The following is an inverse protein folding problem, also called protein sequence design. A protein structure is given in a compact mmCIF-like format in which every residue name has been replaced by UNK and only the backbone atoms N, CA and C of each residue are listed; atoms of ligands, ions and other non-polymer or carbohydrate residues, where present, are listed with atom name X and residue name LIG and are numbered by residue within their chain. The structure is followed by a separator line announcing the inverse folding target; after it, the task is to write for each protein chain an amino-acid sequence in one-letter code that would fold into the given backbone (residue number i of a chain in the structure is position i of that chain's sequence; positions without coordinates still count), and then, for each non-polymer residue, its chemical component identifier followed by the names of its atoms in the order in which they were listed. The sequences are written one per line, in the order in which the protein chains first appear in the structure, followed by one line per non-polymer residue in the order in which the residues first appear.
data_IF_315893139401
#
_entry.id   IF_315893139401
#
_cell.length_a   1.000
_cell.length_b   1.000
_cell.length_c   1.000
_cell.angle_alpha   90.00
_cell.angle_beta   90.00
_cell.angle_gamma   90.00
#
_symmetry.space_group_name_H-M   'P 1'
#
loop_
_entity.id
_entity.type
_entity.pdbx_description
1 polymer ?
#
# COMPACT_ATOMS: atom_id res chain seq x y z
N UNK A 1 -14.55 16.13 -18.98
CA UNK A 1 -14.69 16.80 -17.50
C UNK A 1 -16.28 16.85 -17.14
N UNK A 2 -17.22 16.05 -18.32
CA UNK A 2 -18.43 16.23 -17.58
C UNK A 2 -18.81 14.92 -16.81
N UNK A 3 -18.31 13.65 -17.32
CA UNK A 3 -18.72 12.19 -16.46
C UNK A 3 -18.53 12.66 -15.21
N UNK A 4 -16.91 13.13 -14.58
CA UNK A 4 -16.44 12.96 -13.13
C UNK A 4 -17.56 13.88 -12.21
N UNK A 5 -17.91 15.05 -12.81
CA UNK A 5 -19.09 15.66 -12.12
C UNK A 5 -20.56 14.88 -12.17
N UNK A 6 -20.50 14.12 -12.88
CA UNK A 6 -21.99 13.20 -13.12
C UNK A 6 -21.94 12.27 -12.39
N UNK A 7 -20.85 11.92 -11.96
CA UNK A 7 -20.21 10.24 -11.12
C UNK A 7 -20.50 10.95 -9.97
N UNK A 8 -19.71 12.22 -9.27
CA UNK A 8 -19.77 12.75 -7.94
C UNK A 8 -20.93 12.93 -7.20
N UNK A 9 -21.68 13.60 -8.95
CA UNK A 9 -23.57 14.13 -8.41
C UNK A 9 -23.86 13.24 -8.27
N UNK A 10 -24.04 12.00 -8.61
CA UNK A 10 -24.64 10.39 -8.78
C UNK A 10 -24.55 10.43 -6.97
N UNK A 11 -22.96 10.10 -6.43
CA UNK A 11 -22.85 9.44 -5.54
C UNK A 11 -22.02 10.09 -4.34
N UNK A 12 -22.71 11.28 -4.06
CA UNK A 12 -22.00 12.94 -3.41
C UNK A 12 -21.58 11.67 -1.51
N UNK A 13 -22.08 10.91 -1.36
CA UNK A 13 -21.80 10.03 0.35
C UNK A 13 -20.72 9.22 0.30
N UNK A 14 -19.98 9.47 -0.89
CA UNK A 14 -18.69 8.70 -1.22
C UNK A 14 -17.58 9.86 -1.14
N UNK A 15 -17.84 10.62 -1.13
CA UNK A 15 -16.93 12.35 -1.42
C UNK A 15 -17.32 12.98 0.22
N UNK A 16 -18.10 12.51 0.75
CA UNK A 16 -18.20 13.06 2.51
C UNK A 16 -17.32 12.82 2.89
N UNK A 17 -16.62 13.78 3.88
CA UNK A 17 -15.56 13.85 5.04
C UNK A 17 -16.19 13.16 6.58
N UNK A 18 -15.69 12.01 6.64
CA UNK A 18 -15.90 11.27 8.23
C UNK A 18 -14.62 11.56 8.92
N UNK A 19 -14.83 11.46 10.35
CA UNK A 19 -14.18 12.15 11.25
C UNK A 19 -13.45 10.48 11.40
N UNK A 20 -12.33 11.22 11.88
CA UNK A 20 -11.25 9.46 12.19
C UNK A 20 -11.89 9.47 13.32
N UNK A 21 -11.54 8.17 13.65
CA UNK A 21 -12.05 7.24 15.29
C UNK A 21 -11.18 6.86 16.08
N UNK A 22 -9.87 7.10 15.24
CA UNK A 22 -8.36 6.76 15.92
C UNK A 22 -7.66 7.60 15.79
N UNK A 23 -6.53 8.24 16.06
CA UNK A 23 -5.55 9.11 15.46
C UNK A 23 -3.70 8.02 16.43
N UNK A 24 -3.05 7.60 15.46
CA UNK A 24 -2.19 6.68 15.59
C UNK A 24 -0.57 7.98 16.25
N UNK A 25 0.16 7.06 17.13
CA UNK A 25 1.10 8.08 17.11
C UNK A 25 2.34 8.55 16.36
N UNK A 26 2.53 7.61 15.00
CA UNK A 26 3.01 8.04 13.75
C UNK A 26 2.63 9.04 12.84
N UNK A 27 1.52 9.20 13.36
CA UNK A 27 0.38 10.84 12.64
C UNK A 27 0.93 11.49 13.01
N UNK A 28 0.90 11.96 14.44
CA UNK A 28 1.52 13.04 14.90
C UNK A 28 2.29 13.65 14.79
N UNK A 29 3.45 12.30 14.62
CA UNK A 29 4.77 12.78 14.28
C UNK A 29 5.20 13.23 12.79
N UNK A 30 4.30 12.43 11.60
CA UNK A 30 4.16 13.28 10.60
C UNK A 30 3.68 14.65 10.12
N UNK A 31 2.46 14.58 11.50
CA UNK A 31 1.59 16.12 11.08
C UNK A 31 2.53 17.31 11.69
N UNK A 32 3.41 16.88 12.67
CA UNK A 32 4.64 18.22 13.12
C UNK A 32 5.46 18.11 11.87
N UNK A 33 5.88 17.18 11.36
CA UNK A 33 7.18 17.27 10.26
C UNK A 33 7.38 17.63 8.93
N UNK A 34 6.41 16.47 8.22
CA UNK A 34 6.00 16.95 7.23
C UNK A 34 4.82 17.36 6.70
N UNK A 35 3.80 16.88 6.99
CA UNK A 35 2.27 17.48 6.52
C UNK A 35 2.18 19.18 7.00
N UNK A 36 3.11 19.60 7.73
CA UNK A 36 3.04 20.84 8.20
C UNK A 36 3.89 21.68 6.78
N UNK A 37 4.73 21.00 5.70
CA UNK A 37 4.69 21.67 4.72
C UNK A 37 4.25 20.95 3.34
N UNK A 38 3.04 20.59 3.58
CA UNK A 38 2.07 20.13 2.46
C UNK A 38 0.83 21.42 1.81
N UNK A 39 1.19 21.64 1.07
CA UNK A 39 0.03 22.73 0.50
C UNK A 39 -1.58 22.57 1.16
N UNK A 40 -2.32 23.15 1.40
CA UNK A 40 -3.65 22.85 2.15
C UNK A 40 -4.41 22.33 0.92
N UNK A 41 -4.18 22.42 -0.20
CA UNK A 41 -5.43 22.08 -1.73
C UNK A 41 -4.77 20.26 -1.76
N UNK A 42 -3.84 19.83 -1.51
CA UNK A 42 -3.65 18.77 -1.04
C UNK A 42 -4.68 17.49 -0.30
N UNK A 43 -5.83 16.51 -0.64
CA UNK A 43 -6.38 15.89 -0.33
C UNK A 43 -5.79 14.43 -0.30
N UNK A 44 -5.95 13.69 1.22
CA UNK A 44 -5.66 12.27 0.65
C UNK A 44 -6.17 11.44 -0.84
N UNK A 45 -7.29 11.50 -0.90
CA UNK A 45 -7.36 10.90 -2.58
C UNK A 45 -6.96 11.43 -3.32
N UNK A 46 -6.27 12.66 -3.49
CA UNK A 46 -5.31 12.83 -4.59
C UNK A 46 -3.83 12.15 -4.54
N UNK A 47 -3.63 11.75 -3.44
CA UNK A 47 -2.10 11.47 -3.09
C UNK A 47 -2.58 10.22 -3.69
N UNK A 48 -3.48 9.06 -3.04
CA UNK A 48 -3.87 7.62 -3.39
C UNK A 48 -4.24 7.64 -5.15
N UNK A 49 -4.34 8.99 -5.64
CA UNK A 49 -4.67 8.50 -7.35
C UNK A 49 -3.54 8.63 -7.58
N UNK A 50 -2.49 9.78 -7.17
CA UNK A 50 -1.25 10.09 -7.94
C UNK A 50 -0.28 8.58 -7.67
N UNK A 51 -0.35 8.03 -7.10
CA UNK A 51 0.11 6.61 -6.24
C UNK A 51 -0.24 5.45 -7.53
N UNK A 52 -1.67 5.52 -7.50
CA UNK A 52 -2.16 4.46 -8.86
C UNK A 52 -1.61 5.03 -10.01
N UNK A 53 -1.53 6.22 -10.27
CA UNK A 53 -1.05 6.41 -11.63
C UNK A 53 0.94 6.22 -11.47
N UNK A 54 0.85 6.13 -10.58
CA UNK A 54 2.67 6.77 -10.65
C UNK A 54 3.36 4.74 -10.23
N UNK A 55 2.49 4.45 -9.78
CA UNK A 55 3.11 2.52 -9.68
C UNK A 55 3.01 1.99 -11.03
N UNK A 56 2.07 2.26 -12.02
CA UNK A 56 2.69 1.95 -13.45
C UNK A 56 4.20 2.29 -14.44
N UNK A 57 4.22 3.41 -13.83
CA UNK A 57 5.84 4.30 -14.18
C UNK A 57 6.73 3.70 -13.60
N UNK A 58 7.08 3.29 -12.23
CA UNK A 58 7.62 2.50 -11.28
C UNK A 58 7.85 0.94 -12.25
N UNK A 59 6.61 0.06 -12.56
CA UNK A 59 6.71 -1.20 -12.69
C UNK A 59 7.72 -1.03 -14.78
N UNK A 60 7.18 0.19 -15.31
CA UNK A 60 8.04 0.35 -16.29
C UNK A 60 9.45 0.49 -16.32
N UNK A 61 9.90 1.44 -15.24
CA UNK A 61 11.31 1.73 -15.00
C UNK A 61 11.65 0.34 -14.95
N UNK A 62 11.30 -0.10 -13.62
CA UNK A 62 12.28 -1.25 -12.96
C UNK A 62 12.18 -2.92 -14.57
N UNK A 63 10.78 -2.79 -15.25
CA UNK A 63 10.34 -3.69 -16.32
C UNK A 63 11.86 -3.11 -17.48
N UNK A 64 12.20 -2.34 -17.84
CA UNK A 64 13.29 -1.48 -18.55
C UNK A 64 14.97 -1.95 -17.95
N UNK A 65 14.75 -2.16 -16.36
CA UNK A 65 15.80 -2.72 -16.06
C UNK A 65 16.73 -1.33 -15.86
N UNK A 66 15.94 -0.10 -15.43
CA UNK A 66 16.51 1.32 -14.88
C UNK A 66 16.20 1.00 -13.45
N UNK A 67 16.78 0.27 -12.35
CA UNK A 67 17.01 -0.42 -11.30
C UNK A 67 16.97 0.72 -10.22
N UNK A 68 18.22 1.78 -10.53
CA UNK A 68 18.83 2.72 -9.30
C UNK A 68 17.05 3.66 -9.70
N UNK A 69 16.72 3.84 -10.24
CA UNK A 69 15.81 5.23 -10.37
C UNK A 69 14.42 4.47 -9.79
N UNK A 70 14.51 2.81 -10.25
CA UNK A 70 13.69 1.90 -9.59
C UNK A 70 13.31 2.22 -8.23
N UNK A 71 14.54 1.94 -7.44
CA UNK A 71 14.57 1.97 -6.18
C UNK A 71 13.57 3.49 -5.32
N UNK A 72 14.19 4.50 -6.17
CA UNK A 72 13.95 5.52 -5.28
C UNK A 72 12.12 6.05 -5.71
N UNK A 73 12.07 5.58 -7.10
CA UNK A 73 10.95 6.10 -7.16
C UNK A 73 9.84 5.19 -6.58
N UNK A 74 10.19 3.49 -6.13
CA UNK A 74 9.84 2.34 -5.94
C UNK A 74 9.39 3.39 -3.97
N UNK A 75 10.54 3.83 -3.43
CA UNK A 75 10.41 3.74 -1.91
C UNK A 75 9.61 5.29 -1.99
N UNK A 76 9.76 6.11 -2.87
CA UNK A 76 8.45 7.25 -2.88
C UNK A 76 7.37 7.14 -2.85
N UNK A 77 6.83 6.26 -4.07
CA UNK A 77 5.39 5.63 -3.98
C UNK A 77 4.84 4.97 -3.28
N UNK A 78 5.54 4.01 -2.39
CA UNK A 78 5.52 3.26 -1.26
C UNK A 78 5.17 4.13 0.25
N UNK A 79 6.12 5.20 0.39
CA UNK A 79 6.17 6.18 1.30
C UNK A 79 4.86 7.20 1.25
N UNK A 80 4.06 7.61 -0.16
CA UNK A 80 2.99 8.15 -0.35
C UNK A 80 1.64 7.64 0.36
N UNK A 81 1.83 5.84 1.23
CA UNK A 81 0.41 5.44 1.45
C UNK A 81 0.89 5.93 3.15
N UNK A 82 2.33 6.43 4.06
CA UNK A 82 2.12 6.55 5.02
C UNK A 82 1.76 7.66 5.36
N UNK A 83 1.59 8.73 4.37
CA UNK A 83 1.38 10.20 4.60
C UNK A 83 -0.32 10.21 3.98
N UNK A 84 -0.58 9.29 2.78
CA UNK A 84 -1.90 9.73 2.95
C UNK A 84 -2.91 9.45 3.90
N UNK A 85 -2.93 8.09 4.26
CA UNK A 85 -3.18 7.69 5.85
C UNK A 85 -3.11 8.43 6.60
N UNK A 86 -2.21 9.49 7.26
CA UNK A 86 -1.73 10.39 7.95
C UNK A 86 -2.56 11.73 7.85
N UNK A 87 -2.67 11.76 6.72
CA UNK A 87 -3.32 13.28 6.18
C UNK A 87 -5.24 13.15 6.69
N UNK A 88 -5.26 11.62 6.29
CA UNK A 88 -6.55 12.09 6.37
C UNK A 88 -7.12 11.62 7.61
N UNK A 89 -6.59 10.86 8.61
CA UNK A 89 -6.75 11.17 10.48
C UNK A 89 -6.22 12.32 11.14
N UNK A 90 -5.58 13.02 10.50
CA UNK A 90 -5.16 14.03 11.34
C UNK A 90 -5.91 15.53 10.78
N UNK A 91 -6.55 15.43 9.58
CA UNK A 91 -7.67 16.29 8.78
C UNK A 91 -8.40 16.13 9.36
N UNK A 92 -9.33 14.88 10.04
CA UNK A 92 -10.63 14.72 9.44
C UNK A 92 -11.10 14.62 8.50
N UNK A 93 -10.56 14.02 7.18
CA UNK A 93 -10.22 14.36 5.71
C UNK A 93 -11.06 12.73 5.39
N UNK A 94 -10.94 11.31 5.88
CA UNK A 94 -11.54 10.64 5.47
C UNK A 94 -12.95 10.31 4.36
N UNK A 95 -13.20 10.01 3.53
CA UNK A 95 -13.75 9.75 2.51
C UNK A 95 -13.93 7.89 2.36
N UNK A 96 -15.13 7.73 2.30
CA UNK A 96 -15.91 5.96 1.71
C UNK A 96 -15.03 6.00 0.32
N UNK A 97 -14.90 6.75 -0.45
CA UNK A 97 -14.06 7.11 -1.79
C UNK A 97 -12.28 6.21 -1.52
N UNK A 98 -11.77 7.12 -0.69
CA UNK A 98 -10.25 7.08 -0.25
C UNK A 98 -10.32 5.95 0.47
N UNK A 99 -11.28 5.29 1.63
CA UNK A 99 -10.84 3.91 2.28
C UNK A 99 -11.19 2.98 0.51
N UNK A 100 -11.79 2.76 -0.24
CA UNK A 100 -11.77 1.83 -0.80
C UNK A 100 -11.02 2.21 -2.00
N UNK A 101 -10.31 3.24 -2.09
CA UNK A 101 -9.03 3.69 -3.35
C UNK A 101 -7.79 3.07 -2.71
N UNK A 102 -7.59 3.35 -1.29
CA UNK A 102 -6.48 3.07 -0.47
C UNK A 102 -5.59 1.41 -0.64
N UNK A 103 -6.69 0.54 -0.16
CA UNK A 103 -6.37 -1.01 -0.17
C UNK A 103 -5.96 -1.41 -2.05
N UNK A 104 -6.52 -0.71 -2.46
CA UNK A 104 -6.33 -0.83 -4.16
C UNK A 104 -5.12 -0.45 -4.77
N UNK A 105 -4.93 0.72 -4.54
CA UNK A 105 -3.47 1.24 -5.18
C UNK A 105 -2.11 0.65 -4.18
N UNK A 106 -2.88 0.08 -2.77
CA UNK A 106 -1.18 -0.29 -2.22
C UNK A 106 -1.49 -1.92 -2.75
N UNK A 107 -1.94 -2.55 -3.19
CA UNK A 107 -2.12 -3.93 -3.02
C UNK A 107 -1.67 -3.85 -4.75
N UNK A 108 -1.78 -2.48 -5.68
CA UNK A 108 -1.71 -2.58 -6.89
C UNK A 108 -0.19 -2.26 -7.43
N UNK A 109 0.53 -1.32 -6.03
CA UNK A 109 1.85 -1.25 -6.08
C UNK A 109 2.85 -2.75 -5.94
N UNK A 110 2.15 -3.55 -4.98
CA UNK A 110 2.71 -4.79 -4.39
C UNK A 110 3.09 -5.67 -4.93
N UNK A 111 1.78 -5.77 -5.37
CA UNK A 111 1.36 -6.93 -6.41
C UNK A 111 2.02 -6.69 -7.75
N UNK A 112 2.32 -5.54 -8.68
CA UNK A 112 3.12 -5.16 -9.24
C UNK A 112 4.63 -5.67 -9.56
N UNK A 113 5.18 -5.21 -8.36
CA UNK A 113 6.58 -5.29 -8.10
C UNK A 113 6.57 -7.26 -7.46
N UNK A 114 5.77 -7.91 -6.63
CA UNK A 114 5.98 -9.57 -6.41
C UNK A 114 5.31 -9.85 -7.79
N UNK A 115 4.96 -9.57 -9.10
CA UNK A 115 4.91 -9.88 -10.40
C UNK A 115 6.11 -9.91 -11.09
N UNK A 116 7.10 -8.66 -10.95
CA UNK A 116 7.79 -8.37 -11.65
C UNK A 116 9.19 -9.15 -10.93
N UNK A 117 9.31 -8.56 -10.07
CA UNK A 117 10.46 -9.68 -9.55
C UNK A 117 10.69 -10.56 -9.07
N UNK A 118 9.88 -10.91 -7.62
CA UNK A 118 9.35 -12.07 -6.83
C UNK A 118 9.65 -13.28 -7.74
N UNK A 119 8.69 -13.28 -8.88
CA UNK A 119 8.32 -14.47 -9.81
C UNK A 119 9.80 -14.93 -10.35
N UNK A 120 10.58 -13.90 -10.67
CA UNK A 120 12.06 -13.74 -11.84
C UNK A 120 12.96 -14.73 -11.02
N UNK A 121 13.09 -13.23 -9.52
CA UNK A 121 14.38 -13.25 -8.94
C UNK A 121 14.69 -14.11 -7.08
N UNK A 122 13.46 -15.03 -7.08
CA UNK A 122 13.30 -15.05 -5.80
C UNK A 122 12.38 -16.46 -5.95
N UNK A 123 11.66 -17.33 -4.47
CA UNK A 123 11.50 -18.19 -4.43
C UNK A 123 9.98 -18.32 -5.50
N UNK A 124 9.34 -18.80 -6.42
CA UNK A 124 8.24 -19.27 -7.01
C UNK A 124 6.88 -18.96 -6.05
N UNK A 125 7.21 -20.41 -5.19
CA UNK A 125 5.83 -20.16 -4.35
C UNK A 125 5.87 -19.14 -3.49
N UNK A 126 6.90 -18.14 -2.99
CA UNK A 126 6.62 -17.17 -2.14
C UNK A 126 5.53 -16.35 -2.69
N UNK A 127 6.23 -16.24 -4.52
CA UNK A 127 5.37 -15.18 -4.90
C UNK A 127 3.84 -15.65 -4.94
N UNK A 128 3.49 -17.00 -5.49
CA UNK A 128 2.09 -17.68 -5.14
C UNK A 128 1.23 -17.37 -3.72
N UNK A 129 1.99 -17.76 -2.91
CA UNK A 129 1.33 -17.30 -1.24
C UNK A 129 1.21 -16.07 -0.94
N UNK A 130 2.10 -14.63 -1.24
CA UNK A 130 2.12 -13.51 -1.35
C UNK A 130 0.52 -12.83 -1.85
N UNK A 131 0.99 -13.30 -3.08
CA UNK A 131 0.04 -12.83 -4.05
C UNK A 131 -1.63 -13.37 -3.64
N UNK A 132 -1.79 -14.52 -3.33
CA UNK A 132 -2.80 -15.29 -2.59
C UNK A 132 -3.20 -14.81 -1.52
N UNK A 133 -2.11 -14.17 -0.64
CA UNK A 133 -2.79 -13.68 0.66
C UNK A 133 -3.41 -12.04 0.22
N UNK A 134 -2.88 -11.75 -0.65
CA UNK A 134 -3.34 -10.08 -1.06
C UNK A 134 -4.63 -10.11 -0.81
N UNK A 135 -5.15 -11.14 -2.13
CA UNK A 135 -6.72 -11.16 -2.52
C UNK A 135 -7.24 -12.00 -1.32
N UNK A 136 -6.71 -13.07 -0.35
CA UNK A 136 -7.63 -13.39 0.18
C UNK A 136 -7.91 -11.90 1.75
N UNK A 137 -6.90 -10.93 1.79
CA UNK A 137 -6.72 -9.74 2.73
C UNK A 137 -8.14 -9.35 1.85
N UNK A 138 -7.94 -8.62 0.44
CA UNK A 138 -9.00 -8.11 -0.07
C UNK A 138 -10.64 -8.89 -0.26
N UNK A 139 -10.45 -9.32 -0.58
CA UNK A 139 -12.09 -10.46 -0.34
C UNK A 139 -12.58 -10.46 1.23
N UNK A 140 -11.59 -10.88 2.27
CA UNK A 140 -12.14 -11.11 3.41
C UNK A 140 -12.23 -9.38 3.99
N UNK A 141 -11.84 -8.46 3.76
CA UNK A 141 -12.40 -6.80 3.74
C UNK A 141 -13.81 -6.74 3.35
N UNK A 142 -13.63 -7.10 1.83
CA UNK A 142 -15.52 -7.05 1.21
C UNK A 142 -16.23 -7.57 1.77
N UNK A 143 -16.09 -8.68 2.37
CA UNK A 143 -17.00 -9.84 3.25
C UNK A 143 -17.73 -8.82 4.56
N UNK A 144 -16.62 -8.48 5.17
CA UNK A 144 -16.97 -7.61 6.55
C UNK A 144 -17.53 -6.20 6.24
N UNK A 145 -17.25 -5.70 5.40
CA UNK A 145 -17.78 -4.40 4.69
C UNK A 145 -19.65 -4.74 4.79
N UNK A 146 -19.80 -5.78 3.79
CA UNK A 146 -20.98 -6.06 3.36
C UNK A 146 -21.61 -6.82 4.20
N UNK A 147 -21.54 -8.12 5.08
CA UNK A 147 -21.83 -8.42 6.19
C UNK A 147 -22.60 -7.36 7.06
N UNK A 148 -21.06 -7.28 7.48
CA UNK A 148 -21.34 -6.42 9.56
C UNK A 148 -20.92 -4.88 8.95
N UNK A 149 -21.39 -4.49 8.31
CA UNK A 149 -21.18 -2.74 7.79
C UNK A 149 -20.11 -1.96 8.83
N UNK A 150 -18.87 -2.87 8.78
CA UNK A 150 -17.84 -2.07 9.35
C UNK A 150 -16.99 -2.03 8.57
N UNK A 151 -16.06 -1.36 9.09
CA UNK A 151 -14.65 -1.19 7.97
C UNK A 151 -13.54 -1.71 8.83
N UNK A 152 -12.91 -2.47 8.45
CA UNK A 152 -11.84 -3.54 9.64
C UNK A 152 -10.45 -2.25 9.20
N UNK A 153 -10.42 -2.24 10.84
CA UNK A 153 -8.85 -1.47 11.00
C UNK A 153 -8.07 -2.13 11.00
N UNK A 154 -6.63 -1.84 10.41
CA UNK A 154 -5.05 -2.91 10.17
C UNK A 154 -5.04 -2.51 11.68
N UNK A 155 -4.37 -4.26 11.49
CA UNK A 155 -4.09 -4.73 13.07
C UNK A 155 -2.92 -4.64 12.49
N UNK A 156 -1.53 -4.66 13.64
CA UNK A 156 -0.55 -4.68 13.92
C UNK A 156 0.39 -5.58 13.12
N UNK A 157 -0.27 -6.51 13.13
CA UNK A 157 0.16 -7.84 11.89
C UNK A 157 0.28 -7.45 10.48
N UNK A 158 -0.75 -7.01 10.17
CA UNK A 158 -1.18 -6.43 8.69
C UNK A 158 0.27 -5.37 8.48
N UNK A 159 0.03 -4.19 9.56
CA UNK A 159 1.10 -3.56 9.15
C UNK A 159 2.79 -4.18 9.09
N UNK A 160 2.92 -4.77 9.68
CA UNK A 160 4.10 -5.31 10.06
C UNK A 160 4.33 -6.30 8.52
N UNK A 161 3.50 -7.03 8.54
CA UNK A 161 3.49 -7.60 6.85
C UNK A 161 3.73 -6.84 5.63
N UNK A 162 3.29 -5.70 5.20
CA UNK A 162 3.17 -4.67 4.66
C UNK A 162 4.90 -3.85 4.44
N UNK A 163 4.78 -3.74 5.71
CA UNK A 163 6.24 -3.15 5.86
C UNK A 163 7.68 -4.47 5.27
N UNK A 164 7.12 -5.72 5.78
CA UNK A 164 8.24 -6.80 5.51
C UNK A 164 8.34 -6.70 3.94
N UNK A 165 7.27 -6.53 3.17
CA UNK A 165 6.58 -6.93 1.86
C UNK A 165 7.78 -5.79 1.27
N UNK A 166 7.35 -4.28 1.05
CA UNK A 166 8.36 -3.36 1.06
C UNK A 166 9.80 -3.17 1.01
N UNK A 167 10.04 -3.49 2.21
CA UNK A 167 11.43 -4.58 2.50
C UNK A 167 12.30 -5.33 1.95
N UNK A 168 11.55 -6.61 1.84
CA UNK A 168 11.85 -7.31 0.82
C UNK A 168 11.86 -7.27 -0.76
N UNK A 169 11.09 -6.28 -1.08
CA UNK A 169 11.23 -5.66 -2.66
C UNK A 169 12.35 -4.49 -3.28
N UNK A 170 12.53 -3.75 -1.81
CA UNK A 170 13.80 -3.07 -1.80
C UNK A 170 15.27 -3.76 -2.03
N UNK A 171 15.18 -4.83 -1.07
CA UNK A 171 16.39 -5.56 -0.85
C UNK A 171 16.49 -6.17 -2.45
N UNK A 172 15.65 -6.99 -3.47
CA UNK A 172 15.66 -6.95 -4.30
C UNK A 172 16.38 -6.04 -4.82
N UNK A 173 15.62 -5.11 -5.60
CA UNK A 173 15.78 -3.86 -6.15
C UNK A 173 17.10 -3.67 -5.93
N UNK A 174 18.05 -3.41 -4.93
CA UNK A 174 18.96 -3.03 -4.43
C UNK A 174 20.04 -4.26 -4.60
N UNK A 175 19.65 -5.54 -4.58
CA UNK A 175 20.97 -6.48 -5.61
C UNK A 175 20.84 -6.49 -6.84
N UNK A 176 19.91 -6.09 -7.52
CA UNK A 176 19.61 -5.97 -8.65
C UNK A 176 20.93 -4.95 -9.27
N UNK A 177 20.58 -3.65 -8.36
CA UNK A 177 21.44 -2.45 -9.04
C UNK A 177 22.86 -2.93 -8.42
N UNK A 178 23.27 -3.41 -7.44
CA UNK A 178 24.75 -4.33 -7.10
C UNK A 178 25.56 -5.22 -7.49
N UNK A 179 24.17 -5.94 -8.26
CA UNK A 179 24.50 -7.51 -8.87
C UNK A 179 25.11 -8.51 -7.51
N UNK A 180 24.50 -8.16 -6.06
CA UNK A 180 25.02 -8.77 -5.10
C UNK A 180 23.71 -9.81 -4.66
N UNK A 181 24.10 -11.27 -4.84
CA UNK A 181 23.41 -12.12 -4.69
C UNK A 181 22.90 -12.13 -3.03
N UNK A 182 23.38 -11.78 -2.17
CA UNK A 182 23.67 -11.73 -0.88
C UNK A 182 22.10 -10.91 -0.30
N UNK A 183 21.37 -10.25 -1.13
CA UNK A 183 20.54 -9.14 -0.87
C UNK A 183 19.45 -10.03 -1.61
N UNK A 184 19.41 -10.78 -2.43
CA UNK A 184 18.25 -11.53 -2.72
C UNK A 184 18.15 -12.50 -1.52
N UNK A 185 18.90 -13.51 -1.03
CA UNK A 185 18.86 -14.53 0.11
C UNK A 185 18.47 -13.50 1.12
N UNK A 186 18.55 -12.41 1.62
CA UNK A 186 17.90 -11.77 2.48
C UNK A 186 16.41 -11.47 2.17
N UNK A 187 16.33 -10.74 1.03
CA UNK A 187 14.90 -10.55 0.44
C UNK A 187 13.82 -11.75 0.63
N UNK A 188 14.40 -13.09 -0.01
CA UNK A 188 13.52 -13.83 0.61
C UNK A 188 13.06 -14.74 2.03
N UNK A 189 14.03 -14.25 2.56
CA UNK A 189 13.87 -14.69 4.03
C UNK A 189 13.03 -13.62 4.32
N UNK A 190 12.83 -12.34 4.24
CA UNK A 190 12.46 -11.10 4.83
C UNK A 190 10.84 -11.23 4.17
N UNK A 191 10.78 -11.59 3.12
CA UNK A 191 9.53 -11.97 2.38
C UNK A 191 8.39 -13.69 3.16
N UNK A 192 9.55 -14.47 3.18
CA UNK A 192 9.06 -15.86 4.01
C UNK A 192 8.42 -15.06 5.59
N UNK A 193 9.16 -14.15 6.49
CA UNK A 193 8.64 -13.92 7.41
C UNK A 193 7.17 -12.92 7.10
N UNK A 194 6.94 -12.30 5.79
CA UNK A 194 6.15 -11.46 5.55
C UNK A 194 4.60 -12.76 5.68
N UNK A 195 5.26 -13.79 5.04
CA UNK A 195 4.21 -14.46 5.00
C UNK A 195 3.57 -14.83 6.43
N UNK A 196 4.44 -15.26 7.35
CA UNK A 196 4.56 -15.76 8.70
C UNK A 196 3.43 -14.39 9.59
N UNK A 197 3.89 -13.27 9.61
CA UNK A 197 2.97 -12.53 9.82
C UNK A 197 1.88 -12.24 9.30
N UNK A 198 1.35 -12.38 7.65
CA UNK A 198 0.04 -12.24 6.96
C UNK A 198 -0.99 -13.41 7.38
N UNK A 199 -0.17 -14.84 7.69
CA UNK A 199 -0.93 -15.98 8.21
C UNK A 199 -1.63 -15.56 10.00
N UNK A 200 -0.69 -15.27 10.57
CA UNK A 200 -0.92 -14.54 12.15
C UNK A 200 -2.00 -13.79 12.06
N UNK A 201 -1.72 -12.64 11.03
CA UNK A 201 -2.84 -11.83 11.16
C UNK A 201 -4.39 -12.06 10.60
N UNK A 202 -4.23 -13.15 9.58
CA UNK A 202 -5.40 -13.98 9.56
C UNK A 202 -6.11 -14.80 10.51
N UNK A 203 -5.05 -15.68 11.03
CA UNK A 203 -5.59 -16.51 12.07
C UNK A 203 -5.78 -15.62 13.61
N UNK A 204 -5.23 -14.54 14.42
CA UNK A 204 -5.58 -14.48 15.43
C UNK A 204 -6.82 -13.05 14.97
N UNK A 205 -6.78 -12.30 14.64
CA UNK A 205 -8.10 -11.59 14.05
C UNK A 205 -8.98 -12.19 13.45
N UNK A 206 -9.04 -13.13 12.80
CA UNK A 206 -10.14 -13.92 11.64
C UNK A 206 -9.72 -12.94 10.69
N UNK A 207 -10.34 -13.97 9.69
CA UNK A 207 -11.13 -13.19 8.47
C UNK A 207 -12.03 -12.02 8.81
#
# INVERSE_FOLDING_TARGET
MSFIKDFKNRNFDLFEYLPATEVHPHDNFLAVTILRFLPKNITPNKISLFRVCATPFVFLLILFGYYEFGVVSFLLVAFTDALDGSLARTQNKITKFGMLLDPLADKLLIGSMVLLLVFKYLDFWLGIVVLGMEIVFIITAYIYRVKFKTVRMANLWGKMKMFLQVLAICSVLIALVFENQSFLNIANIILGLSVGFALVSLFRHGI
#
